data_IF_620267437933
#
_entry.id   IF_620267437933
#
_cell.length_a   1.000
_cell.length_b   1.000
_cell.length_c   1.000
_cell.angle_alpha   90.00
_cell.angle_beta   90.00
_cell.angle_gamma   90.00
#
_symmetry.space_group_name_H-M   'P 1'
#
loop_
_entity.id
_entity.type
_entity.pdbx_description
1 polymer ?
#
# COMPACT_ATOMS: atom_id res chain seq x y z
N UNK A 1 72.38 77.71 54.00
CA UNK A 1 71.34 78.33 53.65
C UNK A 1 71.33 78.31 52.60
N UNK A 2 69.88 78.01 52.17
CA UNK A 2 69.97 77.86 50.51
C UNK A 2 69.31 79.46 50.12
N UNK A 3 69.89 80.35 49.28
CA UNK A 3 69.58 81.19 48.61
C UNK A 3 69.94 81.07 47.07
N UNK A 4 69.43 80.38 46.11
CA UNK A 4 69.79 80.96 44.94
C UNK A 4 68.58 81.11 44.01
N UNK A 5 67.70 82.53 43.67
CA UNK A 5 66.87 83.07 42.86
C UNK A 5 67.49 83.08 41.79
N UNK A 6 66.92 82.28 40.74
CA UNK A 6 66.88 82.26 39.13
C UNK A 6 66.05 81.73 38.10
N UNK A 7 65.07 82.44 37.97
CA UNK A 7 64.54 82.04 36.81
C UNK A 7 65.03 81.55 35.41
N UNK A 8 65.42 80.28 35.33
CA UNK A 8 65.82 79.19 34.75
C UNK A 8 64.80 78.75 34.17
N UNK A 9 64.46 78.69 32.59
CA UNK A 9 63.72 78.51 31.47
C UNK A 9 64.33 76.66 31.48
N UNK A 10 64.24 76.03 32.59
CA UNK A 10 64.65 74.61 31.95
C UNK A 10 63.75 74.27 31.64
N UNK A 11 63.55 74.07 30.17
CA UNK A 11 64.04 73.19 29.16
C UNK A 11 64.63 72.04 28.71
N UNK A 12 64.24 71.07 29.15
CA UNK A 12 65.46 69.75 28.50
C UNK A 12 64.12 68.87 28.01
N UNK A 13 64.27 68.53 26.60
CA UNK A 13 63.89 67.23 25.60
C UNK A 13 62.59 67.01 25.24
N UNK A 14 62.12 67.45 24.60
CA UNK A 14 61.18 66.60 23.29
C UNK A 14 61.53 65.02 23.58
N UNK A 15 60.22 64.16 23.79
CA UNK A 15 59.98 62.97 23.66
C UNK A 15 60.01 62.02 22.53
N UNK A 16 60.89 61.57 22.73
CA UNK A 16 61.34 60.44 21.30
C UNK A 16 60.57 60.34 21.13
N UNK A 17 59.78 59.96 19.84
CA UNK A 17 59.20 59.46 18.85
C UNK A 17 59.03 57.89 19.11
N UNK A 18 57.82 57.55 19.52
CA UNK A 18 57.32 56.26 19.99
C UNK A 18 57.39 55.34 18.53
N UNK A 19 57.92 54.99 18.66
CA UNK A 19 57.64 53.79 16.91
C UNK A 19 55.79 53.08 16.94
N UNK A 20 55.07 53.49 16.15
CA UNK A 20 53.95 52.38 16.66
C UNK A 20 54.38 51.13 16.44
N UNK A 21 54.17 50.38 17.35
CA UNK A 21 54.05 48.78 17.13
C UNK A 21 53.29 48.68 16.68
N UNK A 22 53.66 47.79 15.82
CA UNK A 22 52.60 47.39 14.70
C UNK A 22 51.93 46.02 14.97
N UNK A 23 50.84 46.16 15.56
CA UNK A 23 50.08 45.39 16.32
C UNK A 23 49.83 44.35 15.20
N UNK A 24 50.29 43.11 14.55
CA UNK A 24 49.49 42.52 13.54
C UNK A 24 48.40 42.00 14.15
N UNK A 25 46.84 42.84 13.84
CA UNK A 25 45.68 42.40 14.21
C UNK A 25 45.54 40.88 13.30
N UNK A 26 45.94 39.52 13.91
CA UNK A 26 45.33 38.38 13.15
C UNK A 26 43.76 38.46 13.80
N UNK A 27 43.51 38.70 12.24
CA UNK A 27 42.05 38.59 11.80
C UNK A 27 41.65 37.66 12.10
N UNK A 28 41.05 37.31 13.52
CA UNK A 28 40.83 35.33 13.44
C UNK A 28 39.22 35.92 13.00
N UNK A 29 39.12 35.11 11.90
CA UNK A 29 37.88 34.51 11.28
C UNK A 29 37.59 33.77 11.81
N UNK A 30 36.18 34.09 12.94
CA UNK A 30 35.91 32.47 13.19
C UNK A 30 34.96 32.16 12.62
N UNK A 31 35.16 30.63 11.74
CA UNK A 31 34.57 29.73 10.91
C UNK A 31 32.83 29.77 11.96
N UNK A 32 32.12 30.16 11.17
CA UNK A 32 31.27 29.77 11.51
C UNK A 32 30.88 28.15 11.82
N UNK A 33 30.75 27.39 13.16
CA UNK A 33 30.78 26.08 13.61
C UNK A 33 29.35 25.62 12.31
N UNK A 34 30.28 24.66 11.55
CA UNK A 34 29.05 23.62 10.86
C UNK A 34 28.27 23.51 11.40
N UNK A 35 26.72 22.94 11.43
CA UNK A 35 26.07 22.65 12.37
C UNK A 35 26.15 21.11 12.01
N UNK A 36 26.47 20.25 12.78
CA UNK A 36 26.86 18.95 12.77
C UNK A 36 26.09 17.81 11.74
N UNK A 37 26.75 17.36 10.61
CA UNK A 37 25.36 16.81 9.63
C UNK A 37 24.42 16.00 9.85
N UNK A 38 25.50 15.50 11.19
CA UNK A 38 23.94 14.35 12.06
C UNK A 38 22.67 15.01 12.40
N UNK A 39 22.91 15.93 12.33
CA UNK A 39 21.48 16.89 13.25
C UNK A 39 20.38 17.04 12.43
N UNK A 40 20.85 17.39 10.94
CA UNK A 40 19.54 17.71 9.72
C UNK A 40 19.75 16.22 9.16
N UNK A 41 20.27 15.03 9.53
CA UNK A 41 20.81 14.14 8.81
C UNK A 41 19.11 13.37 9.31
N UNK A 42 18.84 13.53 11.10
CA UNK A 42 18.00 12.50 11.53
C UNK A 42 16.59 13.46 11.59
N UNK A 43 16.74 15.05 11.27
CA UNK A 43 15.73 15.52 10.67
C UNK A 43 14.86 14.95 9.33
N UNK A 44 15.75 14.83 8.67
CA UNK A 44 15.52 14.34 7.53
C UNK A 44 14.73 12.92 7.62
N UNK A 45 15.04 12.21 8.55
CA UNK A 45 14.84 10.66 8.60
C UNK A 45 13.52 10.83 9.72
N UNK A 46 12.98 11.31 10.16
CA UNK A 46 11.79 11.37 10.76
C UNK A 46 11.29 12.04 9.94
N UNK A 47 11.13 13.25 9.14
CA UNK A 47 9.88 13.63 7.83
C UNK A 47 9.91 12.18 7.05
N UNK A 48 11.21 11.34 6.93
CA UNK A 48 10.76 10.32 6.04
C UNK A 48 10.18 9.00 6.15
N UNK A 49 10.33 8.91 7.64
CA UNK A 49 9.52 8.11 8.37
C UNK A 49 7.86 8.10 8.62
N UNK A 50 8.15 9.50 9.03
CA UNK A 50 6.27 10.09 8.38
C UNK A 50 5.97 9.79 7.52
N UNK A 51 6.57 10.36 6.18
CA UNK A 51 5.80 10.52 4.75
C UNK A 51 5.38 8.83 4.79
N UNK A 52 6.37 7.62 5.30
CA UNK A 52 6.16 6.39 4.98
C UNK A 52 5.23 5.67 5.27
N UNK A 53 4.77 5.79 6.92
CA UNK A 53 3.93 6.05 7.77
C UNK A 53 2.31 6.55 7.16
N UNK A 54 2.22 7.77 6.95
CA UNK A 54 1.26 7.83 6.05
C UNK A 54 1.24 7.51 4.67
N UNK A 55 1.82 7.45 4.02
CA UNK A 55 1.57 6.30 2.76
C UNK A 55 1.06 5.02 3.24
N UNK A 56 1.79 4.45 3.60
CA UNK A 56 1.29 3.21 4.27
C UNK A 56 -0.30 3.06 4.75
N UNK A 57 -0.78 3.97 5.29
CA UNK A 57 -1.73 4.18 5.91
C UNK A 57 -2.85 4.51 4.45
N UNK A 58 -2.74 5.12 3.76
CA UNK A 58 -3.51 5.55 2.75
C UNK A 58 -3.82 4.24 1.63
N UNK A 59 -2.46 3.65 1.70
CA UNK A 59 -2.48 2.55 0.91
C UNK A 59 -3.27 1.46 1.52
N UNK A 60 -3.07 0.77 2.62
CA UNK A 60 -4.23 0.27 3.24
C UNK A 60 -5.81 0.63 3.30
N UNK A 61 -5.88 2.12 3.71
CA UNK A 61 -7.60 2.17 3.35
C UNK A 61 -7.58 1.99 1.65
N UNK A 62 -6.80 2.14 0.93
CA UNK A 62 -7.10 1.99 -0.69
C UNK A 62 -7.63 0.35 -1.45
N UNK A 63 -6.83 -0.41 -0.63
CA UNK A 63 -6.50 -1.57 -0.32
C UNK A 63 -8.09 -2.23 0.37
N UNK A 64 -8.39 -1.78 1.42
CA UNK A 64 -9.94 -2.50 2.01
C UNK A 64 -10.88 -2.09 1.45
N UNK A 65 -11.23 -0.99 0.60
CA UNK A 65 -11.87 -0.12 -0.28
C UNK A 65 -12.51 -1.12 -1.56
N UNK A 66 -10.88 -1.74 -2.02
CA UNK A 66 -10.84 -2.85 -3.05
C UNK A 66 -11.52 -3.60 -2.75
N UNK A 67 -11.09 -3.98 -1.82
CA UNK A 67 -11.62 -5.32 -0.96
C UNK A 67 -13.30 -5.75 -1.02
N UNK A 68 -14.15 -4.69 -0.08
CA UNK A 68 -15.04 -4.24 0.09
C UNK A 68 -16.27 -4.53 -1.17
N UNK A 69 -15.42 -3.51 -2.19
CA UNK A 69 -16.48 -3.61 -3.56
C UNK A 69 -16.87 -5.49 -4.05
N UNK A 70 -14.96 -6.08 -3.88
CA UNK A 70 -14.63 -7.30 -4.69
C UNK A 70 -15.61 -8.33 -3.78
N UNK A 71 -15.74 -8.35 -2.55
CA UNK A 71 -16.71 -9.02 -1.30
C UNK A 71 -18.35 -8.55 -2.07
N UNK A 72 -18.68 -7.71 -2.32
CA UNK A 72 -20.01 -7.38 -2.75
C UNK A 72 -20.09 -7.71 -4.17
N UNK A 73 -19.93 -7.81 -4.90
CA UNK A 73 -19.94 -8.44 -6.28
C UNK A 73 -19.88 -9.75 -6.48
N UNK A 74 -19.02 -10.33 -5.53
CA UNK A 74 -18.45 -11.90 -5.26
C UNK A 74 -20.33 -12.40 -4.74
N UNK A 75 -20.90 -12.11 -3.43
CA UNK A 75 -22.25 -11.80 -3.14
C UNK A 75 -22.94 -12.27 -3.60
N UNK A 76 -23.26 -10.99 -4.78
CA UNK A 76 -24.58 -11.02 -5.19
C UNK A 76 -23.76 -11.60 -7.08
N UNK A 77 -23.44 -12.44 -7.03
CA UNK A 77 -22.96 -13.46 -8.03
C UNK A 77 -23.37 -14.67 -7.38
N UNK A 78 -23.21 -14.96 -5.96
CA UNK A 78 -23.42 -16.10 -5.00
C UNK A 78 -25.03 -16.48 -5.36
N UNK A 79 -25.52 -15.52 -5.36
CA UNK A 79 -26.86 -15.01 -4.60
C UNK A 79 -27.42 -15.34 -6.45
N UNK A 80 -26.74 -14.55 -7.25
CA UNK A 80 -27.56 -14.89 -8.53
C UNK A 80 -27.04 -16.64 -9.38
N UNK A 81 -26.67 -17.38 -8.46
CA UNK A 81 -25.97 -18.54 -9.09
C UNK A 81 -27.12 -19.60 -8.14
N UNK A 82 -26.81 -19.32 -6.76
CA UNK A 82 -28.25 -19.90 -6.05
C UNK A 82 -29.90 -20.17 -6.18
N UNK A 83 -29.99 -19.04 -7.36
CA UNK A 83 -31.22 -18.78 -7.62
C UNK A 83 -31.23 -19.57 -9.31
N UNK A 84 -30.43 -19.46 -10.40
CA UNK A 84 -29.93 -20.25 -11.22
C UNK A 84 -29.66 -22.28 -10.92
N UNK A 85 -29.37 -22.31 -10.06
CA UNK A 85 -29.43 -23.60 -9.52
C UNK A 85 -31.01 -24.07 -8.96
N UNK A 86 -31.11 -23.05 -7.95
CA UNK A 86 -32.64 -23.49 -7.67
C UNK A 86 -33.89 -23.28 -8.67
N UNK A 87 -33.60 -22.73 -9.87
CA UNK A 87 -34.89 -22.51 -11.39
C UNK A 87 -33.85 -23.97 -11.70
N UNK A 88 -32.97 -24.49 -12.31
CA UNK A 88 -32.18 -25.96 -12.59
C UNK A 88 -33.12 -27.05 -12.35
N UNK A 89 -32.70 -26.75 -10.37
CA UNK A 89 -33.18 -28.05 -9.98
C UNK A 89 -34.58 -28.11 -9.85
N UNK A 90 -35.67 -27.17 -10.10
CA UNK A 90 -37.02 -26.99 -10.42
C UNK A 90 -37.36 -27.38 -11.54
N UNK A 91 -36.61 -27.21 -12.63
CA UNK A 91 -36.94 -27.75 -13.86
C UNK A 91 -36.39 -29.33 -14.52
N UNK A 92 -35.55 -29.46 -13.38
CA UNK A 92 -35.32 -30.88 -13.49
C UNK A 92 -36.22 -31.54 -12.77
N UNK A 93 -36.87 -31.37 -11.89
CA UNK A 93 -37.76 -31.96 -10.85
C UNK A 93 -39.18 -32.41 -11.48
N UNK A 94 -39.24 -30.87 -12.61
CA UNK A 94 -40.61 -31.10 -13.24
C UNK A 94 -40.60 -32.01 -14.55
N UNK A 95 -39.17 -32.21 -15.24
CA UNK A 95 -38.96 -32.93 -16.26
C UNK A 95 -38.87 -34.35 -16.21
N UNK A 96 -38.35 -34.86 -14.29
CA UNK A 96 -38.40 -36.29 -13.84
C UNK A 96 -39.70 -36.32 -13.38
N UNK A 97 -40.66 -35.63 -13.15
CA UNK A 97 -42.01 -36.00 -12.61
C UNK A 97 -42.49 -36.76 -13.48
N UNK A 98 -42.93 -38.48 -13.37
CA UNK A 98 -43.56 -39.33 -14.23
C UNK A 98 -44.91 -38.59 -14.67
N UNK A 99 -45.43 -37.74 -14.51
CA UNK A 99 -46.99 -37.31 -14.88
C UNK A 99 -46.47 -36.37 -15.99
N UNK A 100 -45.47 -35.59 -16.21
CA UNK A 100 -44.32 -34.95 -17.39
C UNK A 100 -44.63 -35.72 -18.28
N UNK A 101 -43.76 -36.84 -17.95
CA UNK A 101 -43.31 -37.62 -18.54
C UNK A 101 -44.51 -38.90 -19.00
N UNK A 102 -45.09 -38.59 -19.08
CA UNK A 102 -46.55 -39.69 -19.62
C UNK A 102 -47.10 -38.62 -20.44
N UNK A 103 -47.36 -37.17 -20.11
CA UNK A 103 -47.66 -36.30 -20.85
C UNK A 103 -47.05 -35.94 -21.88
N UNK A 104 -45.53 -36.02 -22.17
CA UNK A 104 -44.68 -35.79 -23.26
C UNK A 104 -44.69 -36.90 -24.02
N UNK A 105 -44.76 -38.13 -23.58
CA UNK A 105 -44.86 -39.33 -24.48
C UNK A 105 -46.16 -39.46 -24.85
N UNK A 106 -47.54 -38.83 -24.53
CA UNK A 106 -48.85 -39.13 -25.47
C UNK A 106 -49.00 -38.58 -26.15
N UNK A 107 -48.10 -36.99 -26.42
CA UNK A 107 -48.24 -35.97 -27.38
C UNK A 107 -47.37 -36.39 -28.28
N UNK A 108 -45.88 -37.46 -28.41
CA UNK A 108 -45.05 -38.10 -29.27
C UNK A 108 -45.87 -39.40 -29.11
N UNK A 109 -47.09 -39.49 -29.43
CA UNK A 109 -47.88 -40.92 -29.80
C UNK A 109 -46.98 -42.09 -29.26
N UNK A 110 -46.32 -42.60 -28.08
CA UNK A 110 -45.73 -43.40 -27.25
C UNK A 110 -46.28 -44.11 -26.52
N UNK A 111 -45.95 -45.87 -26.79
CA UNK A 111 -46.86 -46.52 -25.88
C UNK A 111 -45.96 -46.94 -24.96
N UNK A 112 -47.05 -47.44 -23.64
CA UNK A 112 -45.78 -48.14 -22.75
C UNK A 112 -45.73 -49.75 -23.00
N UNK A 113 -44.49 -49.56 -23.09
CA UNK A 113 -43.54 -50.97 -23.35
C UNK A 113 -44.15 -51.93 -22.10
N UNK A 114 -44.52 -53.35 -23.09
CA UNK A 114 -44.70 -54.16 -21.81
C UNK A 114 -43.62 -54.56 -21.48
N UNK A 115 -43.66 -55.44 -20.12
CA UNK A 115 -42.61 -55.60 -19.04
C UNK A 115 -41.28 -56.71 -19.41
N UNK A 116 -41.91 -57.53 -21.31
CA UNK A 116 -41.13 -58.47 -21.40
C UNK A 116 -39.61 -57.69 -21.99
N UNK A 117 -40.03 -56.69 -22.68
CA UNK A 117 -39.19 -55.88 -23.16
C UNK A 117 -38.00 -54.75 -22.12
N UNK A 118 -37.44 -55.39 -21.12
CA UNK A 118 -36.98 -54.19 -19.35
C UNK A 118 -35.52 -54.44 -19.84
N UNK A 119 -34.84 -53.81 -20.94
CA UNK A 119 -33.40 -53.26 -20.27
C UNK A 119 -32.89 -52.86 -19.59
N UNK A 120 -31.99 -53.83 -18.67
CA UNK A 120 -31.08 -53.66 -17.05
C UNK A 120 -30.30 -53.19 -17.78
N UNK A 121 -29.97 -51.46 -17.30
CA UNK A 121 -28.11 -51.44 -17.30
C UNK A 121 -28.06 -51.41 -16.24
N UNK A 122 -27.12 -52.42 -15.75
CA UNK A 122 -26.06 -52.48 -14.91
C UNK A 122 -25.34 -50.63 -14.55
N UNK A 123 -25.28 -49.98 -13.03
CA UNK A 123 -24.58 -49.33 -12.98
C UNK A 123 -23.52 -49.58 -12.36
N UNK A 124 -22.71 -49.37 -13.20
CA UNK A 124 -21.10 -49.23 -12.96
C UNK A 124 -20.27 -49.00 -14.15
N UNK A 125 -19.32 -47.68 -14.23
CA UNK A 125 -18.31 -47.45 -14.64
C UNK A 125 -17.82 -45.79 -14.86
N UNK A 126 -17.53 -45.09 -13.62
CA UNK A 126 -17.10 -44.38 -13.59
C UNK A 126 -15.64 -44.56 -14.21
N UNK A 127 -15.49 -43.88 -15.60
CA UNK A 127 -14.41 -43.15 -16.54
C UNK A 127 -14.62 -43.01 -17.35
N UNK A 128 -14.42 -41.48 -17.56
CA UNK A 128 -15.16 -40.49 -18.79
C UNK A 128 -13.95 -39.92 -19.27
N UNK A 129 -12.97 -41.07 -20.27
CA UNK A 129 -11.93 -40.32 -21.02
C UNK A 129 -11.82 -39.19 -20.93
N UNK A 130 -11.30 -37.90 -20.59
CA UNK A 130 -11.41 -36.63 -21.27
C UNK A 130 -10.28 -36.76 -22.78
N UNK A 131 -10.92 -36.42 -23.48
CA UNK A 131 -10.60 -36.13 -24.65
C UNK A 131 -9.02 -35.00 -24.89
N UNK A 132 -8.47 -36.26 -25.02
CA UNK A 132 -6.97 -35.45 -25.69
C UNK A 132 -7.39 -34.10 -27.05
N UNK A 133 -6.78 -33.25 -26.87
CA UNK A 133 -6.95 -31.89 -28.04
C UNK A 133 -5.39 -32.08 -28.72
N UNK A 134 -5.61 -32.77 -29.85
CA UNK A 134 -4.33 -32.41 -30.80
C UNK A 134 -4.47 -31.33 -31.86
#
# INVERSE_FOLDING_TARGET
MAYINGNLAMQPKRKPEQKPSYRETKKIVTKRKSIPMQEKLLYLFTILVCVVVAGVIIFRYAQIYQMEQQISTLTAKQARLEEQIADLTSQREVANDPATIKKKAEELDMVMGDEKNKVTVPASADKTPVASKD
#
